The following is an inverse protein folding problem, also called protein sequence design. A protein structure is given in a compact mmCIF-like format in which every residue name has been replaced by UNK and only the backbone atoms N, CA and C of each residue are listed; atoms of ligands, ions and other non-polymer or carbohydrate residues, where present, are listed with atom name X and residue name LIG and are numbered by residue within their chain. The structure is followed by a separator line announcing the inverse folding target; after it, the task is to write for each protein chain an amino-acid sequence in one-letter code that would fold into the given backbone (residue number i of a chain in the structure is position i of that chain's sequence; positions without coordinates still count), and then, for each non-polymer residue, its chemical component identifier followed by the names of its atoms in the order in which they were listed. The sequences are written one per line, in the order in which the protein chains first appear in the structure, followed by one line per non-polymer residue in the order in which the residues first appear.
data_IF_572430888896
#
_entry.id   IF_572430888896
#
_cell.length_a   1.000
_cell.length_b   1.000
_cell.length_c   1.000
_cell.angle_alpha   90.00
_cell.angle_beta   90.00
_cell.angle_gamma   90.00
#
_symmetry.space_group_name_H-M   'P 1'
#
loop_
_entity.id
_entity.type
_entity.pdbx_description
1 polymer ?
#
# COMPACT_ATOMS: atom_id res chain seq x y z
N UNK A 1 0.97 -30.27 41.02
CA UNK A 1 1.49 -30.66 39.39
C UNK A 1 0.76 -31.60 38.89
N UNK A 2 -0.19 -30.82 38.28
CA UNK A 2 -1.31 -31.71 37.27
C UNK A 2 -0.93 -32.22 35.89
N UNK A 3 -1.36 -33.67 35.78
CA UNK A 3 -0.63 -33.67 34.38
C UNK A 3 -1.75 -34.15 33.37
N UNK A 4 -2.36 -33.45 32.84
CA UNK A 4 -3.21 -33.80 31.66
C UNK A 4 -3.36 -34.27 30.46
N UNK A 5 -3.76 -35.20 29.69
CA UNK A 5 -2.60 -36.17 28.46
C UNK A 5 -4.00 -35.59 27.40
N UNK A 6 -3.96 -34.91 26.25
CA UNK A 6 -5.03 -34.96 25.33
C UNK A 6 -4.62 -36.16 24.74
N UNK A 7 -5.00 -37.31 24.02
CA UNK A 7 -5.10 -37.74 22.74
C UNK A 7 -6.18 -38.19 22.12
N UNK A 8 -6.62 -37.68 20.68
CA UNK A 8 -6.75 -38.14 19.75
C UNK A 8 -8.06 -37.50 18.99
N UNK A 9 -7.75 -37.28 17.78
CA UNK A 9 -8.47 -37.74 16.49
C UNK A 9 -9.91 -37.15 16.18
N UNK A 10 -10.73 -36.81 15.09
CA UNK A 10 -10.47 -37.57 14.17
C UNK A 10 -10.95 -36.16 13.18
N UNK A 11 -9.55 -36.30 11.83
CA UNK A 11 -10.16 -34.87 10.88
C UNK A 11 -10.42 -36.05 9.87
N UNK A 12 -11.86 -36.21 9.56
CA UNK A 12 -11.83 -36.61 8.41
C UNK A 12 -13.08 -35.95 7.32
N UNK A 13 -13.25 -35.87 5.89
CA UNK A 13 -13.94 -34.99 5.18
C UNK A 13 -15.33 -34.94 4.85
N UNK A 14 -16.04 -33.93 4.24
CA UNK A 14 -16.71 -33.95 3.02
C UNK A 14 -17.53 -32.61 2.82
N UNK A 15 -17.00 -32.04 1.93
CA UNK A 15 -18.17 -31.21 1.35
C UNK A 15 -17.85 -30.95 -0.40
N UNK A 16 -18.03 -32.37 -0.91
CA UNK A 16 -18.28 -31.53 -2.62
C UNK A 16 -19.74 -32.70 -2.79
N UNK A 17 -20.70 -32.16 -3.07
CA UNK A 17 -21.01 -31.68 -4.45
C UNK A 17 -22.12 -31.16 -4.51
N UNK A 18 -22.92 -30.09 -4.74
CA UNK A 18 -24.06 -30.15 -6.19
C UNK A 18 -24.56 -28.76 -6.33
N UNK A 19 -23.98 -28.01 -7.73
CA UNK A 19 -24.97 -26.91 -8.44
C UNK A 19 -24.88 -26.60 -9.24
N UNK A 20 -24.34 -27.56 -10.63
CA UNK A 20 -23.96 -26.52 -11.78
C UNK A 20 -25.12 -25.88 -12.38
N UNK A 21 -25.17 -24.97 -13.08
CA UNK A 21 -26.03 -24.57 -13.57
C UNK A 21 -25.00 -23.65 -14.82
N UNK A 22 -25.34 -23.85 -16.26
CA UNK A 22 -24.58 -22.98 -17.20
C UNK A 22 -25.42 -21.63 -17.30
N UNK A 23 -24.82 -20.88 -17.88
CA UNK A 23 -24.99 -19.68 -18.48
C UNK A 23 -24.16 -18.21 -18.08
N UNK A 24 -22.20 -18.44 -18.76
CA UNK A 24 -22.39 -17.06 -18.30
C UNK A 24 -21.09 -16.77 -19.78
N UNK A 25 -21.02 -15.88 -20.37
CA UNK A 25 -20.48 -15.09 -21.13
C UNK A 25 -19.17 -15.18 -21.19
N UNK A 26 -18.79 -16.59 -21.89
CA UNK A 26 -17.05 -16.53 -21.96
C UNK A 26 -17.16 -15.31 -23.02
N UNK A 27 -17.04 -14.21 -23.07
CA UNK A 27 -16.07 -12.91 -24.12
C UNK A 27 -14.91 -12.63 -23.03
N UNK A 28 -13.86 -12.19 -23.13
CA UNK A 28 -12.83 -11.68 -23.49
C UNK A 28 -11.70 -11.28 -22.19
N UNK A 29 -11.49 -12.21 -22.13
CA UNK A 29 -9.86 -12.37 -21.01
C UNK A 29 -8.74 -12.70 -21.27
N UNK A 30 -8.89 -12.82 -22.90
CA UNK A 30 -7.45 -12.86 -23.64
C UNK A 30 -6.79 -11.16 -23.32
N UNK A 31 -6.77 -11.17 -21.64
CA UNK A 31 -5.66 -9.99 -21.19
C UNK A 31 -4.09 -10.52 -21.92
N UNK A 32 -3.67 -10.27 -23.12
CA UNK A 32 -2.63 -10.12 -23.58
C UNK A 32 -1.57 -10.42 -22.42
N UNK A 33 -0.78 -12.05 -22.19
CA UNK A 33 0.39 -11.47 -21.61
C UNK A 33 1.55 -11.07 -22.65
N UNK A 34 1.30 -9.64 -22.56
CA UNK A 34 2.16 -8.68 -22.99
C UNK A 34 3.31 -8.62 -21.79
N UNK A 35 4.40 -9.60 -22.89
CA UNK A 35 5.79 -9.12 -21.88
C UNK A 35 6.12 -7.66 -21.06
N UNK A 36 6.06 -7.84 -20.00
CA UNK A 36 6.07 -7.35 -19.38
C UNK A 36 7.46 -6.55 -19.15
N UNK A 37 8.13 -5.75 -20.58
CA UNK A 37 8.78 -4.74 -20.50
C UNK A 37 9.06 -3.64 -19.93
N UNK A 38 9.96 -3.09 -19.00
CA UNK A 38 10.49 -1.83 -18.89
C UNK A 38 10.56 -1.25 -19.57
N UNK A 39 10.38 -0.06 -20.06
CA UNK A 39 10.46 1.02 -21.14
C UNK A 39 12.00 1.81 -20.59
N UNK A 40 12.48 1.48 -21.81
CA UNK A 40 14.10 2.35 -21.62
C UNK A 40 14.11 2.94 -22.84
N UNK A 41 13.67 4.26 -22.32
CA UNK A 41 13.81 5.56 -23.06
C UNK A 41 13.65 7.04 -22.75
N UNK A 42 13.24 7.85 -23.26
CA UNK A 42 12.91 9.34 -22.58
C UNK A 42 11.10 9.08 -22.23
N UNK A 43 10.92 9.84 -20.96
CA UNK A 43 9.41 10.06 -20.92
C UNK A 43 9.13 9.92 -19.33
N UNK A 44 8.24 10.28 -18.46
CA UNK A 44 7.87 10.58 -17.31
C UNK A 44 7.62 9.08 -16.89
N UNK A 45 8.12 8.26 -16.15
CA UNK A 45 8.08 6.93 -15.91
C UNK A 45 6.95 7.00 -14.42
N UNK A 46 6.44 5.34 -14.45
CA UNK A 46 5.52 5.16 -12.86
C UNK A 46 5.23 4.33 -12.83
N UNK A 47 5.60 4.02 -11.75
CA UNK A 47 5.22 2.75 -10.53
C UNK A 47 3.82 2.60 -10.55
N UNK A 48 3.39 1.04 -10.72
CA UNK A 48 1.96 0.91 -9.39
C UNK A 48 2.54 -0.66 -9.06
N UNK A 49 2.78 -0.74 -7.61
CA UNK A 49 2.71 -1.76 -6.80
C UNK A 49 2.23 -2.37 -5.77
N UNK A 50 0.87 -3.31 -6.20
CA UNK A 50 -0.32 -3.93 -5.67
C UNK A 50 -1.68 -3.61 -6.60
N UNK A 51 -2.82 -4.07 -5.50
CA UNK A 51 -3.88 -3.81 -6.35
C UNK A 51 -4.73 -2.23 -5.77
N UNK A 52 -4.45 -1.85 -4.49
CA UNK A 52 -5.45 -0.86 -4.06
C UNK A 52 -5.25 0.27 -5.00
N UNK A 53 -6.28 0.86 -5.77
CA UNK A 53 -6.57 2.05 -6.82
C UNK A 53 -5.55 2.05 -8.23
N UNK A 54 -4.76 0.71 -8.30
CA UNK A 54 -4.00 0.80 -9.02
C UNK A 54 -4.67 1.00 -10.78
N UNK A 55 -5.87 0.70 -11.08
CA UNK A 55 -6.21 1.13 -12.11
C UNK A 55 -6.56 2.55 -12.80
N UNK A 56 -7.20 3.24 -11.40
CA UNK A 56 -7.22 5.03 -11.27
C UNK A 56 -5.80 5.60 -11.51
N UNK A 57 -5.15 5.00 -10.68
CA UNK A 57 -4.00 5.70 -11.13
C UNK A 57 -3.03 5.39 -12.04
N UNK A 58 -3.21 4.13 -12.85
CA UNK A 58 -2.70 3.66 -14.06
C UNK A 58 -3.46 4.54 -15.19
N UNK A 59 -4.62 4.43 -15.24
CA UNK A 59 -5.41 5.57 -16.15
C UNK A 59 -4.97 6.75 -16.60
N UNK A 60 -5.04 7.39 -15.12
CA UNK A 60 -4.49 8.72 -15.32
C UNK A 60 -3.01 9.07 -15.97
N UNK A 61 -2.27 8.39 -15.44
CA UNK A 61 -0.63 8.46 -15.52
C UNK A 61 -0.98 8.45 -17.54
N UNK A 62 -1.45 6.84 -17.66
CA UNK A 62 -1.63 6.45 -18.93
C UNK A 62 -1.72 7.75 -20.23
N UNK A 63 -2.96 8.48 -19.39
CA UNK A 63 -3.86 9.25 -19.93
C UNK A 63 -2.89 10.72 -20.21
N UNK A 64 -1.74 11.08 -19.39
CA UNK A 64 -0.64 11.95 -19.72
C UNK A 64 0.68 11.29 -20.06
N UNK A 65 0.52 10.26 -20.80
CA UNK A 65 1.47 9.96 -21.83
C UNK A 65 2.75 9.26 -20.88
N UNK A 66 2.44 9.18 -19.44
CA UNK A 66 3.63 8.21 -18.79
C UNK A 66 3.34 7.43 -19.04
N UNK A 67 5.12 6.26 -18.95
CA UNK A 67 5.13 5.10 -19.16
C UNK A 67 5.28 3.91 -17.78
N UNK A 68 4.26 3.09 -18.02
CA UNK A 68 4.71 2.04 -16.70
C UNK A 68 6.16 1.52 -16.76
N UNK A 69 6.45 1.63 -15.58
CA UNK A 69 7.30 1.01 -15.14
C UNK A 69 7.36 -0.65 -14.18
N UNK A 70 7.53 -1.63 -14.17
CA UNK A 70 7.70 -2.60 -13.07
C UNK A 70 9.05 -3.14 -12.23
N UNK A 71 10.29 -2.28 -13.02
CA UNK A 71 11.39 -2.64 -12.25
C UNK A 71 10.97 -1.77 -11.04
N UNK A 72 10.62 -2.41 -9.61
CA UNK A 72 11.02 -1.09 -8.17
C UNK A 72 12.59 -0.71 -7.96
N UNK A 73 13.18 -0.93 -8.36
CA UNK A 73 14.46 -0.65 -7.92
C UNK A 73 14.96 0.91 -9.06
N UNK A 74 14.51 1.30 -9.64
CA UNK A 74 14.46 2.04 -11.15
C UNK A 74 14.34 2.96 -10.34
N UNK A 75 15.25 4.59 -10.26
CA UNK A 75 15.22 5.99 -9.64
C UNK A 75 14.54 6.47 -10.67
N UNK A 76 14.28 6.57 -12.03
CA UNK A 76 14.04 7.81 -12.92
C UNK A 76 12.46 7.47 -12.74
N UNK A 77 11.67 7.20 -12.11
CA UNK A 77 10.29 7.40 -12.49
C UNK A 77 10.09 8.99 -11.29
N UNK A 78 8.62 9.65 -12.03
CA UNK A 78 8.18 10.55 -11.37
C UNK A 78 7.23 10.26 -10.25
N UNK A 79 6.43 9.34 -10.32
CA UNK A 79 5.40 8.42 -9.54
C UNK A 79 5.77 6.99 -8.91
N UNK A 80 5.57 6.70 -7.39
CA UNK A 80 5.51 5.32 -7.47
C UNK A 80 4.24 5.42 -6.50
N UNK A 81 3.41 4.04 -6.72
CA UNK A 81 2.09 3.75 -6.28
C UNK A 81 2.43 2.36 -5.49
N UNK A 82 2.29 2.40 -4.25
CA UNK A 82 2.61 1.04 -3.72
C UNK A 82 1.30 0.77 -2.56
N UNK A 83 0.91 -0.09 -2.42
CA UNK A 83 -0.28 -0.64 -2.05
C UNK A 83 0.63 -0.62 -0.08
N UNK A 84 1.99 -1.06 -0.15
CA UNK A 84 2.15 -1.35 1.14
C UNK A 84 4.01 -0.59 1.22
N UNK A 85 4.03 -0.18 2.34
CA UNK A 85 5.54 0.75 2.36
C UNK A 85 6.61 0.10 2.17
N UNK A 86 6.54 -1.16 2.70
CA UNK A 86 7.44 -1.96 2.58
C UNK A 86 8.15 -2.19 0.93
N UNK A 87 7.71 -1.66 -0.07
CA UNK A 87 7.71 -1.85 -1.47
C UNK A 87 8.78 -0.29 -1.47
N UNK A 88 8.69 0.54 -0.44
CA UNK A 88 9.38 1.96 -0.74
C UNK A 88 10.83 1.94 -0.10
N UNK A 89 11.59 2.49 -0.98
CA UNK A 89 12.74 2.90 -0.30
C UNK A 89 13.31 4.21 -0.60
N UNK A 90 12.63 4.71 1.04
CA UNK A 90 12.88 6.58 1.27
C UNK A 90 14.43 6.84 0.72
N UNK A 91 15.02 6.23 1.46
CA UNK A 91 16.93 6.61 1.42
C UNK A 91 17.40 7.01 0.43
N UNK A 92 16.54 6.38 -1.15
CA UNK A 92 16.88 6.97 -2.61
C UNK A 92 15.89 7.62 -3.22
N UNK A 93 14.97 8.39 -2.25
CA UNK A 93 14.28 9.70 -2.94
C UNK A 93 14.68 10.89 -3.16
N UNK A 94 14.19 11.09 -4.63
CA UNK A 94 14.86 12.15 -4.99
C UNK A 94 13.73 13.69 -4.57
N UNK A 95 13.89 14.51 -3.32
CA UNK A 95 12.98 15.61 -3.51
C UNK A 95 12.87 16.32 -4.84
N UNK A 96 11.40 16.49 -5.05
CA UNK A 96 11.52 17.51 -6.05
C UNK A 96 11.28 17.28 -7.19
N UNK A 97 12.10 15.60 -7.70
CA UNK A 97 11.74 14.86 -8.82
C UNK A 97 10.19 13.93 -8.74
N UNK A 98 10.37 13.06 -7.42
CA UNK A 98 9.61 11.47 -6.97
C UNK A 98 8.82 12.14 -6.20
N UNK A 99 7.34 11.49 -6.68
CA UNK A 99 6.27 11.91 -5.77
C UNK A 99 6.17 9.71 -5.79
N UNK A 100 5.89 9.47 -4.28
CA UNK A 100 5.52 8.64 -3.31
C UNK A 100 4.06 8.72 -2.88
N UNK A 101 3.04 7.94 -2.88
CA UNK A 101 1.79 7.85 -2.22
C UNK A 101 1.96 7.67 -0.99
N UNK A 102 3.08 7.55 -0.04
CA UNK A 102 3.29 7.43 1.68
C UNK A 102 4.22 8.30 1.82
N UNK A 103 3.72 8.78 3.35
CA UNK A 103 4.48 8.97 4.29
C UNK A 103 5.29 8.38 5.22
N UNK A 104 6.51 8.30 5.32
CA UNK A 104 7.32 8.12 6.42
C UNK A 104 7.63 8.35 7.38
N UNK A 105 6.60 7.31 8.21
CA UNK A 105 6.53 7.40 9.67
C UNK A 105 5.27 7.70 10.12
N UNK A 106 4.61 7.76 9.23
CA UNK A 106 2.82 8.07 9.39
C UNK A 106 2.02 7.24 10.92
N UNK A 107 2.75 6.24 11.06
CA UNK A 107 2.54 5.44 12.37
C UNK A 107 1.93 6.12 13.34
N UNK A 108 2.58 6.97 13.85
CA UNK A 108 2.64 8.23 14.79
C UNK A 108 0.98 8.69 14.83
N UNK A 109 0.36 8.89 13.35
CA UNK A 109 -0.81 9.11 13.58
C UNK A 109 -1.65 7.85 13.09
N UNK A 110 -1.34 6.89 12.21
CA UNK A 110 -2.26 5.68 11.76
C UNK A 110 -2.30 4.51 12.42
N UNK A 111 -1.96 4.83 13.77
CA UNK A 111 -2.39 3.99 14.80
C UNK A 111 -3.23 4.57 15.82
N UNK A 112 -4.18 3.93 16.57
CA UNK A 112 -4.61 3.60 17.70
C UNK A 112 -3.70 4.42 18.85
N UNK A 113 -2.40 3.51 19.01
CA UNK A 113 -1.65 3.53 20.00
C UNK A 113 -1.03 4.96 19.48
N UNK A 114 -0.32 5.07 18.82
CA UNK A 114 0.52 6.49 18.05
C UNK A 114 -0.53 7.91 18.58
N UNK A 115 -1.35 7.48 17.74
CA UNK A 115 -2.72 8.87 17.69
C UNK A 115 -2.82 9.33 19.67
N UNK A 116 -3.35 7.78 20.09
CA UNK A 116 -3.57 8.22 21.59
C UNK A 116 -2.03 8.77 22.37
N UNK A 117 -1.24 8.61 21.91
CA UNK A 117 0.22 8.86 22.68
C UNK A 117 0.47 10.67 22.16
N UNK A 118 0.38 10.85 20.80
CA UNK A 118 0.41 12.16 20.06
C UNK A 118 -0.66 13.11 21.02
N UNK A 119 -1.65 12.81 21.12
CA UNK A 119 -2.69 13.44 21.65
C UNK A 119 -2.73 14.16 23.13
N UNK A 120 -2.34 13.10 24.12
CA UNK A 120 -1.51 13.29 25.49
C UNK A 120 -0.18 14.04 25.22
N UNK A 121 0.66 14.21 24.44
CA UNK A 121 1.88 14.50 24.66
C UNK A 121 1.91 16.06 23.97
N UNK A 122 0.74 16.39 23.16
CA UNK A 122 0.45 17.85 22.34
C UNK A 122 -0.57 18.23 23.88
N UNK A 123 -1.49 17.98 24.40
CA UNK A 123 -2.08 18.57 25.85
C UNK A 123 -1.17 18.22 27.17
N UNK A 124 0.12 18.22 27.01
CA UNK A 124 0.92 18.22 28.18
C UNK A 124 2.07 19.55 27.64
N UNK A 125 2.64 19.08 26.57
CA UNK A 125 3.00 20.23 25.33
C UNK A 125 2.35 21.76 25.93
N UNK A 126 0.74 21.88 25.32
CA UNK A 126 -0.16 23.00 24.92
C UNK A 126 -0.07 23.58 26.86
N UNK A 127 -0.19 22.74 27.46
CA UNK A 127 -0.64 23.15 28.84
C UNK A 127 0.80 24.22 29.54
N UNK A 128 1.77 23.68 29.18
CA UNK A 128 3.26 24.69 29.38
C UNK A 128 2.73 25.99 28.86
N UNK A 129 1.98 26.32 27.96
CA UNK A 129 2.03 27.73 26.98
C UNK A 129 0.88 28.28 27.16
N UNK A 130 0.27 28.01 27.86
CA UNK A 130 -1.48 28.11 28.26
C UNK A 130 -1.51 28.81 29.85
N UNK A 131 -0.33 28.91 30.65
CA UNK A 131 0.11 29.37 31.45
C UNK A 131 0.95 30.49 31.67
N UNK A 132 1.18 31.48 30.50
CA UNK A 132 1.79 32.60 30.70
C UNK A 132 0.30 33.75 30.79
N UNK A 133 0.45 34.48 31.73
CA UNK A 133 -0.92 35.48 31.91
C UNK A 133 0.31 36.48 31.14
N UNK A 134 -0.56 37.21 30.63
CA UNK A 134 0.36 38.83 29.70
C UNK A 134 -0.05 39.53 31.00
N UNK A 135 1.02 39.36 31.59
CA UNK A 135 1.27 40.91 32.77
C UNK A 135 1.60 41.92 31.92
N UNK A 136 0.97 42.96 31.74
CA UNK A 136 1.08 44.03 31.01
C UNK A 136 0.08 45.19 30.91
#
# INVERSE_FOLDING_TARGET
MAHMKYHGAVADQQYHILSQDQSGDATNSRINKSKRYDYRGTGPFFYIGGANGADLVSNFCENRGWKRIYDNNRTDYILKWCELKLRINYQNFQQGKQMLNHIPNNKILTTKAGLCSSLKDYERVMSKYTITPSSG
#
